data_IF_784469219130
#
_entry.id   IF_784469219130
#
_cell.length_a   1.000
_cell.length_b   1.000
_cell.length_c   1.000
_cell.angle_alpha   90.00
_cell.angle_beta   90.00
_cell.angle_gamma   90.00
#
_symmetry.space_group_name_H-M   'P 1'
#
loop_
_entity.id
_entity.type
_entity.pdbx_description
1 polymer ?
#
# COMPACT_ATOMS: atom_id res chain seq x y z
N UNK A 1 5.40 13.64 -10.80
CA UNK A 1 6.22 14.12 -9.23
C UNK A 1 7.89 13.71 -9.64
N UNK A 2 9.05 13.74 -9.29
CA UNK A 2 9.80 13.13 -9.69
C UNK A 2 10.19 11.94 -8.49
N UNK A 3 10.54 10.85 -8.42
CA UNK A 3 10.20 9.93 -7.66
C UNK A 3 11.77 9.13 -7.17
N UNK A 4 12.24 10.09 -6.94
CA UNK A 4 14.03 9.94 -6.85
C UNK A 4 13.56 10.04 -5.01
N UNK A 5 14.24 9.22 -3.91
CA UNK A 5 14.22 8.54 -3.16
C UNK A 5 15.44 9.23 -2.45
N UNK A 6 15.09 9.59 -1.22
CA UNK A 6 16.21 9.65 0.21
C UNK A 6 16.47 9.02 0.67
N UNK A 7 17.62 9.15 1.88
CA UNK A 7 17.71 8.45 3.31
C UNK A 7 16.20 9.01 3.85
N UNK A 8 15.64 10.18 4.11
CA UNK A 8 14.40 10.74 4.65
C UNK A 8 13.53 10.56 4.46
N UNK A 9 13.44 10.20 3.21
CA UNK A 9 11.84 9.47 2.29
C UNK A 9 11.55 7.91 2.76
N UNK A 10 12.38 7.21 2.96
CA UNK A 10 12.48 5.91 3.12
C UNK A 10 12.74 5.53 4.85
N UNK A 11 13.23 6.42 5.51
CA UNK A 11 12.85 6.47 7.12
C UNK A 11 11.59 7.19 7.07
N UNK A 12 11.06 7.73 6.94
CA UNK A 12 9.61 8.16 6.68
C UNK A 12 8.43 7.45 6.47
N UNK A 13 8.64 6.04 5.62
CA UNK A 13 8.13 5.32 5.23
C UNK A 13 8.22 4.02 6.30
N UNK A 14 9.76 3.87 6.71
CA UNK A 14 9.81 2.96 7.74
C UNK A 14 9.06 3.20 9.21
N UNK A 15 9.42 4.84 9.43
CA UNK A 15 8.56 5.14 10.69
C UNK A 15 6.45 4.58 10.52
N UNK A 16 6.24 3.98 9.71
CA UNK A 16 4.61 4.71 9.27
C UNK A 16 4.92 2.46 9.70
N UNK A 17 6.14 1.95 9.42
CA UNK A 17 6.12 0.41 9.58
C UNK A 17 6.32 0.13 11.11
N UNK A 18 7.07 0.86 11.44
CA UNK A 18 7.53 1.34 12.97
C UNK A 18 6.26 1.23 13.84
N UNK A 19 5.59 2.47 13.54
CA UNK A 19 4.32 2.62 14.14
C UNK A 19 3.28 1.44 13.77
N UNK A 20 3.10 0.86 12.93
CA UNK A 20 2.16 -0.60 12.92
C UNK A 20 3.18 -1.83 13.28
N UNK A 21 3.74 -2.02 14.02
CA UNK A 21 4.81 -3.38 14.17
C UNK A 21 5.30 -3.04 16.19
N UNK A 22 5.35 -1.85 16.21
CA UNK A 22 6.07 -1.51 17.24
C UNK A 22 7.40 -1.57 17.26
N UNK A 23 8.06 -2.10 16.32
CA UNK A 23 9.60 -2.10 16.40
C UNK A 23 10.44 -0.58 16.21
N UNK A 24 11.42 -0.58 15.19
CA UNK A 24 12.59 0.55 15.53
C UNK A 24 12.99 0.33 14.03
N UNK A 25 12.86 -0.16 13.07
CA UNK A 25 13.38 -0.11 11.85
C UNK A 25 13.96 0.96 11.53
N UNK A 26 13.50 2.26 11.73
CA UNK A 26 13.22 3.60 11.19
C UNK A 26 14.76 4.49 11.96
N UNK A 27 15.08 3.43 12.64
CA UNK A 27 16.53 4.34 13.84
C UNK A 27 17.77 3.20 12.66
N UNK A 28 17.43 2.26 12.06
CA UNK A 28 19.02 1.45 11.72
C UNK A 28 19.59 2.68 10.24
N UNK A 29 20.47 2.86 10.01
CA UNK A 29 21.12 3.39 8.95
C UNK A 29 21.07 3.05 7.68
N UNK A 30 20.73 3.72 6.63
CA UNK A 30 20.40 3.60 5.43
C UNK A 30 21.63 3.47 4.45
N UNK A 31 22.12 2.80 3.77
CA UNK A 31 22.82 3.13 3.05
C UNK A 31 22.47 3.03 1.33
N UNK A 32 23.09 3.78 0.75
CA UNK A 32 23.00 3.48 -1.05
C UNK A 32 24.02 2.52 -2.28
N UNK A 33 23.53 1.95 -2.82
CA UNK A 33 25.06 1.10 -3.55
C UNK A 33 24.15 1.49 -4.92
N UNK A 34 25.42 0.84 -5.67
CA UNK A 34 25.24 1.41 -7.50
C UNK A 34 25.06 -0.25 -8.02
N UNK A 35 24.61 -1.36 -7.17
CA UNK A 35 24.24 -2.65 -7.47
C UNK A 35 23.32 -2.85 -8.58
N UNK A 36 23.18 -3.39 -9.79
CA UNK A 36 22.14 -3.64 -11.23
C UNK A 36 21.70 -4.63 -10.17
N UNK A 37 21.60 -5.38 -9.74
CA UNK A 37 21.13 -7.04 -9.63
C UNK A 37 20.65 -7.21 -8.56
N UNK A 38 21.03 -6.28 -7.27
CA UNK A 38 20.35 -6.57 -6.00
C UNK A 38 19.21 -5.08 -6.05
N UNK A 39 18.44 -5.21 -5.85
CA UNK A 39 17.80 -3.86 -5.71
C UNK A 39 17.91 -3.08 -4.00
N UNK A 40 17.73 -4.34 -3.36
CA UNK A 40 17.83 -4.00 -1.85
C UNK A 40 17.96 -4.92 -0.61
N UNK A 41 18.98 -4.49 0.58
CA UNK A 41 19.15 -5.59 1.41
C UNK A 41 18.89 -5.07 3.17
N UNK A 42 18.59 -6.16 3.98
CA UNK A 42 18.55 -5.78 5.17
C UNK A 42 19.75 -6.58 5.96
N UNK A 43 20.63 -5.83 6.18
CA UNK A 43 22.44 -6.45 6.83
C UNK A 43 22.28 -6.57 8.68
N UNK A 44 21.94 -7.70 9.44
CA UNK A 44 21.58 -7.97 10.27
C UNK A 44 23.48 -7.74 10.81
N UNK A 45 24.24 -7.41 10.80
CA UNK A 45 25.64 -7.39 11.40
C UNK A 45 25.51 -6.28 12.06
N UNK A 46 26.11 -5.51 13.47
CA UNK A 46 26.77 -4.23 13.41
C UNK A 46 25.42 -3.81 14.22
N UNK A 47 24.74 -4.57 14.32
CA UNK A 47 23.39 -4.40 15.10
C UNK A 47 22.23 -3.94 13.96
N UNK A 48 22.00 -4.30 13.04
CA UNK A 48 21.28 -3.89 11.68
C UNK A 48 21.40 -3.05 10.95
N UNK A 49 21.31 -2.56 9.59
CA UNK A 49 20.99 -1.72 8.72
C UNK A 49 20.52 -2.25 7.57
N UNK A 50 19.53 -1.11 6.74
CA UNK A 50 19.25 -1.16 5.28
C UNK A 50 20.25 -0.52 4.05
N UNK A 51 20.52 -1.41 3.09
CA UNK A 51 21.09 -1.09 1.72
C UNK A 51 20.19 -0.91 0.66
N UNK A 52 19.90 0.37 -0.13
CA UNK A 52 18.83 0.56 -1.15
C UNK A 52 19.79 0.33 -2.51
N UNK A 53 19.40 -0.10 -3.62
CA UNK A 53 20.14 0.11 -4.95
C UNK A 53 19.75 1.80 -5.37
N UNK A 54 21.31 2.64 -5.48
CA UNK A 54 20.85 3.72 -6.28
C UNK A 54 20.06 3.78 -7.59
N UNK A 55 20.69 2.61 -8.38
CA UNK A 55 19.89 2.02 -9.74
C UNK A 55 18.35 2.51 -10.03
N UNK A 56 17.70 2.01 -8.67
CA UNK A 56 16.58 1.83 -8.98
C UNK A 56 15.63 3.24 -7.88
N UNK A 57 16.28 3.59 -6.88
CA UNK A 57 15.70 4.62 -5.99
C UNK A 57 16.40 6.14 -6.82
N UNK A 58 16.93 6.58 -7.38
CA UNK A 58 17.42 7.36 -8.33
C UNK A 58 17.46 7.61 -9.36
N UNK A 59 16.10 6.75 -10.01
CA UNK A 59 15.60 6.39 -11.27
C UNK A 59 14.06 6.93 -10.95
N UNK A 60 13.65 8.02 -11.62
CA UNK A 60 12.53 9.13 -11.63
C UNK A 60 11.36 8.14 -12.37
N UNK A 61 11.84 7.41 -13.07
CA UNK A 61 11.02 6.27 -13.44
C UNK A 61 10.32 4.99 -13.55
N UNK A 62 11.17 4.79 -12.06
CA UNK A 62 10.57 3.56 -11.12
C UNK A 62 9.36 3.74 -10.56
N UNK A 63 8.33 2.75 -10.77
CA UNK A 63 7.06 2.83 -9.94
C UNK A 63 7.07 3.02 -9.05
N UNK A 64 6.25 4.05 -8.51
CA UNK A 64 6.70 4.20 -6.71
C UNK A 64 5.82 3.13 -5.66
N UNK A 65 4.82 1.62 -6.06
CA UNK A 65 4.35 1.21 -5.85
C UNK A 65 5.45 -0.20 -5.68
N UNK A 66 6.57 -0.34 -6.66
CA UNK A 66 7.26 -1.06 -6.19
C UNK A 66 8.20 -0.43 -5.49
N UNK A 67 8.67 0.87 -5.07
CA UNK A 67 10.14 1.41 -4.26
C UNK A 67 8.98 0.97 -3.09
N UNK A 68 7.92 0.70 -2.95
CA UNK A 68 7.32 1.26 -1.36
C UNK A 68 6.96 -0.32 -0.98
N UNK A 69 6.98 -1.13 -2.10
CA UNK A 69 7.03 -2.73 -1.54
C UNK A 69 8.52 -3.57 -1.34
N UNK A 70 9.38 -2.92 -2.04
CA UNK A 70 10.90 -3.10 -1.88
C UNK A 70 11.07 -3.22 -0.45
N UNK A 71 10.70 -1.34 0.32
CA UNK A 71 11.00 -1.16 1.31
C UNK A 71 10.89 -2.12 2.21
N UNK A 72 8.92 -2.26 2.32
CA UNK A 72 8.29 -2.83 2.96
C UNK A 72 9.35 -4.49 3.03
N UNK A 73 9.32 -4.99 1.93
CA UNK A 73 10.12 -6.45 1.50
C UNK A 73 11.36 -6.45 2.72
N UNK A 74 12.32 -5.35 2.50
CA UNK A 74 13.43 -5.12 3.55
C UNK A 74 13.26 -5.39 5.25
N UNK A 75 12.06 -4.44 5.49
CA UNK A 75 11.61 -4.49 6.37
C UNK A 75 10.83 -5.58 7.19
N UNK A 76 10.44 -6.74 6.17
CA UNK A 76 9.90 -7.81 6.89
C UNK A 76 10.64 -8.42 7.12
N UNK A 77 12.42 -8.58 6.78
CA UNK A 77 13.65 -9.17 6.68
C UNK A 77 13.76 -8.53 8.00
N UNK A 78 14.15 -7.43 8.52
CA UNK A 78 14.13 -6.53 9.68
C UNK A 78 13.39 -7.63 10.74
N UNK A 79 12.14 -7.54 10.32
CA UNK A 79 10.79 -7.82 11.71
C UNK A 79 11.20 -9.27 11.69
N UNK A 80 11.72 -10.12 10.81
CA UNK A 80 11.86 -11.79 11.12
C UNK A 80 13.13 -11.91 11.63
N UNK A 81 14.33 -11.26 11.39
CA UNK A 81 15.31 -11.22 12.53
C UNK A 81 15.06 -11.06 13.71
N UNK A 82 14.60 -10.02 14.05
CA UNK A 82 13.98 -9.20 15.57
C UNK A 82 13.42 -10.32 16.20
N UNK A 83 12.34 -10.58 15.43
CA UNK A 83 11.37 -11.70 16.33
C UNK A 83 11.34 -13.32 16.14
N UNK A 84 12.28 -13.97 15.00
CA UNK A 84 12.43 -15.05 15.12
C UNK A 84 14.26 -15.57 14.51
N UNK A 85 15.30 -14.47 14.54
CA UNK A 85 16.41 -14.57 14.40
C UNK A 85 16.53 -15.46 12.53
N UNK A 86 15.52 -15.10 11.85
CA UNK A 86 15.89 -15.61 11.05
C UNK A 86 16.18 -14.56 9.35
N UNK A 87 16.81 -14.92 8.69
CA UNK A 87 16.95 -14.37 7.23
C UNK A 87 16.81 -14.82 6.05
N UNK A 88 16.02 -15.48 5.75
CA UNK A 88 15.51 -15.94 4.61
C UNK A 88 14.38 -15.70 4.05
N UNK A 89 13.19 -16.26 2.95
CA UNK A 89 12.53 -16.28 2.57
C UNK A 89 11.40 -17.24 2.83
N UNK A 90 11.38 -17.36 4.52
CA UNK A 90 10.69 -18.58 4.94
C UNK A 90 9.78 -18.20 5.15
N UNK A 91 8.78 -19.61 6.06
CA UNK A 91 7.38 -19.03 6.44
C UNK A 91 7.44 -17.75 7.74
N UNK A 92 8.11 -17.70 8.51
CA UNK A 92 8.28 -16.45 9.67
C UNK A 92 8.33 -15.11 8.56
N UNK A 93 9.36 -15.06 7.49
CA UNK A 93 9.79 -13.67 6.73
C UNK A 93 7.52 -13.69 5.95
N UNK A 94 6.94 -14.57 5.31
CA UNK A 94 6.48 -14.33 4.62
C UNK A 94 5.24 -13.70 5.09
N UNK A 95 5.21 -13.95 6.67
CA UNK A 95 3.72 -13.87 7.80
C UNK A 95 4.58 -12.57 7.99
N UNK A 96 5.43 -12.52 8.33
CA UNK A 96 6.24 -10.59 8.92
C UNK A 96 5.78 -9.76 7.01
N UNK A 97 5.94 -10.41 5.86
CA UNK A 97 5.54 -9.75 4.37
C UNK A 97 3.84 -9.20 4.75
N UNK A 98 3.14 -10.35 5.19
CA UNK A 98 1.36 -10.14 5.92
C UNK A 98 1.14 -8.72 6.50
N UNK A 99 1.69 -8.72 7.72
CA UNK A 99 2.02 -8.17 8.37
C UNK A 99 2.50 -6.40 8.24
N UNK A 100 3.40 -6.16 7.55
CA UNK A 100 3.98 -4.67 6.89
C UNK A 100 3.16 -5.04 5.56
N UNK A 101 2.31 -5.59 4.89
CA UNK A 101 1.81 -5.47 3.42
C UNK A 101 2.83 -5.41 2.19
N UNK A 102 3.84 -6.22 2.51
CA UNK A 102 4.65 -6.22 1.33
C UNK A 102 4.36 -7.68 0.47
N UNK A 103 4.63 -7.66 -0.69
CA UNK A 103 4.52 -9.09 -1.79
C UNK A 103 5.43 -9.98 -0.91
N UNK A 104 5.10 -11.34 -0.65
CA UNK A 104 6.01 -12.42 -0.33
C UNK A 104 6.58 -12.73 -1.34
N UNK A 105 6.85 -12.45 -2.61
CA UNK A 105 8.33 -12.52 -3.59
C UNK A 105 9.46 -12.36 -3.71
N UNK A 106 9.97 -13.64 -3.87
CA UNK A 106 11.82 -13.09 -3.34
C UNK A 106 12.36 -12.34 -4.21
N UNK A 107 12.25 -12.37 -5.24
CA UNK A 107 12.33 -10.94 -6.15
C UNK A 107 11.76 -10.38 -7.19
N UNK A 108 12.48 -9.27 -7.69
CA UNK A 108 11.51 -8.62 -8.66
C UNK A 108 11.59 -9.16 -10.08
N UNK A 109 10.88 -9.98 -10.63
CA UNK A 109 10.74 -10.58 -11.81
C UNK A 109 9.66 -10.38 -12.16
N UNK A 110 9.62 -10.58 -13.84
CA UNK A 110 7.90 -10.85 -14.47
C UNK A 110 6.51 -11.25 -13.85
N UNK A 111 6.78 -11.65 -12.86
CA UNK A 111 5.49 -12.04 -12.00
C UNK A 111 5.27 -10.90 -11.36
N UNK A 112 6.21 -10.68 -10.79
CA UNK A 112 5.51 -9.38 -9.92
C UNK A 112 5.20 -7.63 -10.92
N UNK A 113 5.60 -7.92 -11.65
CA UNK A 113 5.50 -6.72 -12.83
C UNK A 113 3.83 -7.40 -13.38
N UNK A 114 3.70 -8.93 -13.79
CA UNK A 114 2.09 -9.24 -13.99
C UNK A 114 1.00 -8.99 -13.19
N UNK A 115 1.70 -9.09 -11.61
CA UNK A 115 0.65 -9.03 -10.64
C UNK A 115 0.51 -7.71 -10.94
N UNK A 116 0.93 -6.46 -10.76
CA UNK A 116 0.76 -5.06 -10.69
C UNK A 116 -0.04 -4.60 -11.98
N UNK A 117 0.72 -4.94 -13.24
CA UNK A 117 -0.30 -4.93 -14.25
C UNK A 117 -1.86 -5.30 -14.15
N UNK A 118 -1.93 -6.28 -13.80
CA UNK A 118 -3.50 -7.22 -13.17
C UNK A 118 -4.31 -6.66 -12.45
N UNK A 119 -3.12 -5.79 -11.19
CA UNK A 119 -4.27 -5.47 -10.06
C UNK A 119 -4.77 -4.02 -10.51
N UNK A 120 -3.58 -2.99 -11.36
CA UNK A 120 -4.12 -1.83 -12.17
C UNK A 120 -5.32 -1.75 -13.25
N UNK A 121 -5.25 -2.81 -13.82
CA UNK A 121 -6.47 -2.99 -14.83
C UNK A 121 -6.91 -3.19 -14.14
N UNK A 122 -7.51 -3.97 -12.69
CA UNK A 122 -8.94 -4.40 -12.08
C UNK A 122 -8.99 -2.96 -10.91
N UNK A 123 -8.08 -2.34 -10.88
CA UNK A 123 -8.25 -0.99 -10.29
C UNK A 123 -8.87 0.02 -11.24
N UNK A 124 -8.54 -0.26 -12.56
CA UNK A 124 -8.87 0.95 -13.27
C UNK A 124 -10.33 0.69 -13.84
N UNK A 125 -10.62 -0.75 -13.78
CA UNK A 125 -12.79 -1.12 -13.91
C UNK A 125 -12.90 -0.74 -12.87
N UNK A 126 -12.64 -1.20 -11.86
CA UNK A 126 -13.31 -0.71 -10.57
C UNK A 126 -13.91 0.71 -10.68
N UNK A 127 -12.64 1.68 -11.05
CA UNK A 127 -12.47 3.28 -10.93
C UNK A 127 -13.57 3.37 -12.12
N UNK A 128 -13.85 2.91 -13.06
CA UNK A 128 -14.68 3.21 -14.14
C UNK A 128 -16.27 2.44 -13.96
N UNK A 129 -16.28 1.79 -12.43
CA UNK A 129 -17.56 1.40 -12.53
C UNK A 129 -18.24 2.17 -11.78
N UNK A 130 -16.76 2.88 -10.74
CA UNK A 130 -17.65 3.69 -9.93
C UNK A 130 -18.12 5.32 -10.32
N UNK A 131 -17.40 5.51 -11.71
CA UNK A 131 -18.14 6.64 -12.34
C UNK A 131 -20.20 6.44 -12.67
N UNK A 132 -20.49 6.04 -12.32
CA UNK A 132 -21.62 5.63 -12.29
C UNK A 132 -22.25 5.41 -11.13
N UNK A 133 -21.98 5.93 -9.83
CA UNK A 133 -21.81 6.75 -8.79
C UNK A 133 -22.32 8.46 -9.43
N UNK A 134 -23.12 9.43 -9.15
CA UNK A 134 -23.16 10.45 -9.19
C UNK A 134 -24.11 10.83 -8.03
N UNK A 135 -23.57 12.13 -8.18
CA UNK A 135 -24.65 13.01 -6.92
C UNK A 135 -26.26 12.63 -7.81
N UNK A 136 -26.94 12.87 -6.70
CA UNK A 136 -28.11 12.78 -6.53
C UNK A 136 -29.21 11.20 -6.74
N UNK A 137 -27.89 10.61 -7.36
CA UNK A 137 -28.41 9.09 -6.91
C UNK A 137 -28.76 8.78 -5.37
N UNK A 138 -29.62 7.41 -5.71
CA UNK A 138 -30.05 7.04 -4.80
C UNK A 138 -29.41 5.89 -4.09
N UNK A 139 -28.76 5.22 -3.17
CA UNK A 139 -28.53 4.25 -2.39
C UNK A 139 -29.41 3.85 -1.36
N UNK A 140 -29.14 2.40 -1.21
CA UNK A 140 -30.32 1.82 0.24
C UNK A 140 -29.09 1.13 0.74
N UNK A 141 -28.81 1.83 2.19
CA UNK A 141 -27.86 1.14 3.34
C UNK A 141 -29.02 0.08 3.98
N UNK A 142 -27.83 -1.03 4.62
CA UNK A 142 -28.24 -1.78 5.18
C UNK A 142 -28.84 -1.08 6.37
N UNK A 143 -28.40 -0.30 7.63
CA UNK A 143 -28.92 0.29 8.94
C UNK A 143 -29.47 1.23 8.27
N UNK A 144 -29.02 2.61 7.06
CA UNK A 144 -29.92 3.72 7.40
C UNK A 144 -30.86 3.83 6.42
N UNK A 145 -31.00 2.92 5.59
CA UNK A 145 -32.17 2.81 4.89
C UNK A 145 -32.01 3.84 3.46
N UNK A 146 -32.70 4.35 2.61
CA UNK A 146 -32.70 5.25 1.77
C UNK A 146 -31.94 6.25 1.86
N UNK A 147 -31.17 7.02 1.00
CA UNK A 147 -30.01 8.27 1.09
C UNK A 147 -29.93 8.17 -0.12
N UNK A 148 -30.13 9.85 -0.30
CA UNK A 148 -29.12 10.80 -1.84
C UNK A 148 -27.88 10.93 -1.58
N UNK A 149 -27.31 11.06 -2.77
CA UNK A 149 -25.62 11.32 -2.80
C UNK A 149 -25.61 12.69 -3.28
N UNK A 150 -25.15 13.43 -1.79
CA UNK A 150 -24.79 14.56 -1.97
C UNK A 150 -23.62 15.23 -2.84
N UNK A 151 -22.13 14.27 -2.01
CA UNK A 151 -20.88 14.84 -2.65
C UNK A 151 -20.50 13.77 -2.80
N UNK A 152 -18.97 13.31 -3.99
CA UNK A 152 -18.58 12.42 -4.20
C UNK A 152 -16.88 13.33 -4.48
N UNK A 153 -15.88 12.51 -3.28
CA UNK A 153 -14.56 13.07 -2.68
C UNK A 153 -13.51 12.23 -3.10
N UNK A 154 -12.62 12.64 -3.53
CA UNK A 154 -11.53 11.35 -3.60
C UNK A 154 -11.27 11.23 -5.35
N UNK A 155 -10.09 9.92 -6.14
CA UNK A 155 -9.90 9.68 -7.01
C UNK A 155 -10.04 7.68 -7.54
N UNK A 156 -10.24 7.62 -8.61
CA UNK A 156 -9.91 6.06 -8.73
C UNK A 156 -10.79 5.22 -7.81
N UNK A 157 -10.26 4.28 -7.14
CA UNK A 157 -10.91 3.07 -5.87
C UNK A 157 -10.73 3.97 -4.92
N UNK A 158 -9.92 5.17 -4.45
CA UNK A 158 -10.13 5.48 -2.91
C UNK A 158 -11.01 6.76 -2.49
N UNK A 159 -12.15 6.93 -3.54
CA UNK A 159 -13.22 7.45 -2.85
C UNK A 159 -14.09 7.10 -2.49
N UNK A 160 -14.89 8.40 -1.80
CA UNK A 160 -15.85 8.32 -0.88
C UNK A 160 -16.89 9.36 -1.13
N UNK A 161 -18.31 9.37 -0.35
CA UNK A 161 -19.34 9.63 -0.69
C UNK A 161 -20.19 10.22 0.45
N UNK A 162 -20.61 11.28 0.28
CA UNK A 162 -21.77 11.73 1.61
C UNK A 162 -23.04 11.96 1.12
N UNK A 163 -23.58 11.07 2.12
CA UNK A 163 -24.82 10.27 1.74
C UNK A 163 -25.79 10.93 2.67
N UNK A 164 -27.25 11.46 2.65
CA UNK A 164 -27.88 12.21 3.59
C UNK A 164 -28.64 11.21 3.23
N UNK A 165 -29.39 10.50 4.56
CA UNK A 165 -30.06 9.34 5.14
C UNK A 165 -31.21 10.21 5.74
N UNK A 166 -32.74 9.96 4.98
CA UNK A 166 -33.88 10.63 5.77
C UNK A 166 -33.58 10.09 7.38
N UNK A 167 -33.79 11.06 8.34
CA UNK A 167 -34.00 10.61 9.34
C UNK A 167 -32.72 10.55 10.18
N UNK A 168 -31.61 10.53 9.60
CA UNK A 168 -30.44 10.16 10.11
C UNK A 168 -29.46 11.34 10.00
N UNK A 169 -29.55 11.93 8.66
CA UNK A 169 -28.62 13.07 8.08
C UNK A 169 -27.63 12.80 7.50
N UNK A 170 -26.56 13.56 7.20
CA UNK A 170 -25.35 13.14 6.34
C UNK A 170 -24.46 12.22 6.81
N UNK A 171 -24.01 11.26 5.96
CA UNK A 171 -22.85 10.40 6.22
C UNK A 171 -21.98 10.09 5.12
N UNK A 172 -20.39 10.02 5.74
CA UNK A 172 -19.19 9.76 4.64
C UNK A 172 -19.23 8.39 4.35
N UNK A 173 -19.07 8.07 3.39
CA UNK A 173 -19.00 6.49 3.38
C UNK A 173 -17.78 5.99 2.41
N UNK A 174 -16.94 5.05 2.13
CA UNK A 174 -15.61 4.63 1.57
C UNK A 174 -16.52 4.10 0.05
N UNK A 175 -16.47 4.60 -1.18
CA UNK A 175 -17.08 3.79 -2.11
C UNK A 175 -17.11 2.72 -2.29
N UNK A 176 -15.74 2.05 -1.91
CA UNK A 176 -15.30 0.39 -2.01
C UNK A 176 -16.85 -0.52 -1.13
N UNK A 177 -16.87 0.19 -0.04
CA UNK A 177 -18.12 -0.74 1.07
C UNK A 177 -19.23 -0.52 0.64
N UNK A 178 -19.32 0.86 -0.14
CA UNK A 178 -20.93 1.36 -0.53
C UNK A 178 -21.40 0.27 -1.60
N UNK A 179 -20.28 0.06 -2.59
CA UNK A 179 -20.75 -0.71 -3.76
C UNK A 179 -20.62 -2.31 -3.31
N UNK A 180 -20.24 -3.05 -2.28
CA UNK A 180 -19.91 -4.36 -1.51
C UNK A 180 -21.61 -4.33 -1.01
N UNK A 181 -22.01 -3.39 -0.19
CA UNK A 181 -22.92 -3.35 0.92
C UNK A 181 -24.12 -2.83 0.51
N UNK A 182 -24.13 -1.90 -0.02
CA UNK A 182 -25.30 -1.16 -0.58
C UNK A 182 -25.71 -1.68 -2.30
N UNK A 183 -27.38 -1.41 -2.19
CA UNK A 183 -28.06 -1.13 -3.36
C UNK A 183 -28.18 -0.18 -4.05
N UNK A 184 -27.54 0.16 -5.42
CA UNK A 184 -27.85 1.41 -6.11
C UNK A 184 -30.01 1.27 -6.03
N UNK A 185 -30.76 2.16 -6.43
CA UNK A 185 -31.92 2.76 -6.70
C UNK A 185 -31.45 3.28 -8.20
N UNK A 186 -32.51 2.39 -8.73
CA UNK A 186 -32.90 2.56 -10.11
C UNK A 186 -33.42 4.66 -10.59
#
# INVERSE_FOLDING_TARGET
MNNVWTEDAIWAEMAKLDAKTGLTGAKLPISFSNAKCTLDQYCSNGGGSFRFSNHYYQDPTWPLEEALDTIKHEYAHYMDYVLYGNLGHGATWRHCCTIVGALPIRCYNEKRAEYYQHKHAEEAKLAKHYDTYIVGSKIVHPHFGVGVIMEITGESISRCITVNFNGVGCKRLGLTWVDKNCRKCP
#
